data_IF_943098188303
#
_entry.id   IF_943098188303
#
_cell.length_a   1.000
_cell.length_b   1.000
_cell.length_c   1.000
_cell.angle_alpha   90.00
_cell.angle_beta   90.00
_cell.angle_gamma   90.00
#
_symmetry.space_group_name_H-M   'P 1'
#
loop_
_entity.id
_entity.type
_entity.pdbx_description
1 polymer ?
#
# COMPACT_ATOMS: atom_id res chain seq x y z
N UNK A 1 19.42 -22.08 4.99
CA UNK A 1 17.99 -21.35 5.36
C UNK A 1 17.29 -22.00 6.87
N UNK A 2 16.69 -21.07 7.33
CA UNK A 2 16.56 -21.73 8.60
C UNK A 2 14.69 -21.41 8.17
N UNK A 3 14.20 -22.50 8.70
CA UNK A 3 12.54 -22.39 8.77
C UNK A 3 12.18 -20.93 9.69
N UNK A 4 10.67 -20.42 9.11
CA UNK A 4 9.99 -19.42 9.66
C UNK A 4 9.64 -20.07 10.92
N UNK A 5 9.77 -19.12 11.71
CA UNK A 5 9.27 -19.19 13.37
C UNK A 5 7.57 -18.61 13.19
N UNK A 6 6.48 -19.28 13.72
CA UNK A 6 5.39 -18.40 14.70
C UNK A 6 5.44 -17.09 14.79
N UNK A 7 6.86 -16.81 15.82
CA UNK A 7 6.94 -15.55 15.91
C UNK A 7 7.30 -14.88 14.94
N UNK A 8 8.09 -15.05 13.64
CA UNK A 8 9.02 -14.69 12.88
C UNK A 8 7.45 -14.12 11.58
N UNK A 9 6.49 -14.79 11.79
CA UNK A 9 5.52 -14.56 10.84
C UNK A 9 4.66 -13.60 11.34
N UNK A 10 4.28 -13.29 12.66
CA UNK A 10 3.44 -12.27 13.26
C UNK A 10 4.06 -10.81 13.43
N UNK A 11 5.62 -11.35 13.52
CA UNK A 11 6.52 -9.76 13.76
C UNK A 11 6.45 -9.37 12.19
N UNK A 12 5.83 -10.35 11.16
CA UNK A 12 6.21 -9.24 9.76
C UNK A 12 5.77 -8.36 9.56
N UNK A 13 4.15 -7.60 10.26
CA UNK A 13 3.55 -7.02 10.17
C UNK A 13 4.27 -5.73 10.72
N UNK A 14 5.38 -5.93 11.58
CA UNK A 14 5.16 -4.85 12.82
C UNK A 14 7.04 -4.40 11.77
N UNK A 15 7.71 -4.70 10.75
CA UNK A 15 8.41 -3.62 9.92
C UNK A 15 8.12 -2.37 9.91
N UNK A 16 8.70 -1.21 10.34
CA UNK A 16 8.89 -0.06 10.02
C UNK A 16 10.11 0.28 8.94
N UNK A 17 9.71 1.49 8.04
CA UNK A 17 10.34 1.74 7.26
C UNK A 17 10.15 3.33 7.04
N UNK A 18 11.16 4.09 7.01
CA UNK A 18 10.80 6.09 7.57
C UNK A 18 11.21 5.82 5.64
N UNK A 19 9.43 6.86 5.17
CA UNK A 19 9.63 7.37 3.79
C UNK A 19 9.50 8.59 4.00
N UNK A 20 10.52 9.36 3.16
CA UNK A 20 10.75 10.75 2.93
C UNK A 20 9.70 11.18 2.07
N UNK A 21 9.16 12.11 2.35
CA UNK A 21 8.02 13.16 1.37
C UNK A 21 8.58 14.41 0.81
N UNK A 22 8.52 14.52 0.19
CA UNK A 22 9.23 15.74 -0.70
C UNK A 22 8.47 16.92 -0.57
N UNK A 23 6.78 17.12 -0.70
CA UNK A 23 6.02 18.04 -0.50
C UNK A 23 5.89 18.29 0.90
N UNK A 24 6.54 17.88 1.96
CA UNK A 24 6.89 18.28 3.54
C UNK A 24 7.84 18.36 3.80
N UNK A 25 9.31 17.74 2.56
CA UNK A 25 10.56 18.01 3.14
C UNK A 25 11.15 17.03 4.85
N UNK A 26 9.41 15.99 4.84
CA UNK A 26 10.11 15.64 6.14
C UNK A 26 9.55 13.86 5.77
N UNK A 27 9.70 13.39 7.18
CA UNK A 27 10.11 11.68 6.99
C UNK A 27 8.74 11.43 7.87
N UNK A 28 7.95 10.71 7.10
CA UNK A 28 6.88 9.52 7.90
C UNK A 28 7.14 7.88 8.20
N UNK A 29 6.58 7.22 9.12
CA UNK A 29 6.87 5.75 9.47
C UNK A 29 5.81 5.30 8.91
N UNK A 30 5.59 4.02 8.07
CA UNK A 30 5.34 3.03 7.15
C UNK A 30 5.10 1.92 7.72
N UNK A 31 4.70 1.05 7.38
CA UNK A 31 4.37 -0.33 7.51
C UNK A 31 3.47 -1.18 6.40
N UNK A 32 4.30 -2.60 6.65
CA UNK A 32 3.26 -3.23 5.63
C UNK A 32 1.82 -3.68 6.00
N UNK A 33 1.03 -3.95 5.03
CA UNK A 33 -0.06 -4.74 5.17
C UNK A 33 -0.31 -5.99 6.00
N UNK A 34 -1.26 -6.32 6.34
CA UNK A 34 -1.22 -7.83 6.42
C UNK A 34 -2.07 -8.04 5.52
N UNK A 35 -2.62 -9.70 5.36
CA UNK A 35 -3.53 -10.07 4.08
C UNK A 35 -4.99 -9.49 4.20
N UNK A 36 -5.31 -9.60 5.39
CA UNK A 36 -6.79 -8.66 5.85
C UNK A 36 -7.27 -7.28 5.57
N UNK A 37 -5.66 -6.77 5.48
CA UNK A 37 -5.80 -5.49 5.80
C UNK A 37 -5.96 -5.12 3.69
N UNK A 38 -5.08 -5.88 3.21
CA UNK A 38 -4.94 -5.87 1.62
C UNK A 38 -6.38 -5.99 0.97
N UNK A 39 -6.61 -7.20 1.52
CA UNK A 39 -8.08 -7.39 1.48
C UNK A 39 -9.51 -6.68 1.45
N UNK A 40 -9.33 -5.95 2.69
CA UNK A 40 -10.37 -4.75 2.45
C UNK A 40 -10.00 -3.17 1.38
N UNK A 41 -8.79 -3.27 1.62
CA UNK A 41 -7.89 -2.15 0.28
C UNK A 41 -8.20 -2.68 -1.13
N UNK A 42 -8.17 -3.83 -1.39
CA UNK A 42 -8.97 -4.47 -2.95
C UNK A 42 -10.47 -4.32 -3.17
N UNK A 43 -11.00 -4.90 -2.03
CA UNK A 43 -12.83 -4.32 -1.79
C UNK A 43 -13.33 -3.24 -2.59
N UNK A 44 -12.48 -1.83 -2.24
CA UNK A 44 -12.54 -0.86 -2.53
C UNK A 44 -12.53 -0.99 -4.39
N UNK A 45 -12.01 -1.29 -4.71
CA UNK A 45 -11.53 -1.16 -5.84
C UNK A 45 -12.41 -1.83 -6.87
N UNK A 46 -13.41 -3.42 -5.74
CA UNK A 46 -14.52 -3.90 -6.57
C UNK A 46 -14.02 -5.01 -6.98
N UNK A 47 -14.58 -5.85 -8.26
CA UNK A 47 -14.12 -6.41 -9.51
C UNK A 47 -13.04 -5.96 -10.15
N UNK A 48 -12.22 -6.67 -9.01
CA UNK A 48 -10.30 -6.67 -9.94
C UNK A 48 -10.49 -7.02 -11.48
N UNK A 49 -10.36 -6.27 -12.27
CA UNK A 49 -10.43 -6.86 -13.70
C UNK A 49 -9.40 -7.67 -14.04
N UNK A 50 -9.29 -8.83 -14.49
CA UNK A 50 -7.97 -9.67 -14.65
C UNK A 50 -7.69 -9.84 -16.41
N UNK A 51 -6.98 -9.78 -16.72
CA UNK A 51 -6.48 -10.15 -18.13
C UNK A 51 -6.64 -11.83 -18.26
N UNK A 52 -6.82 -12.06 -19.06
CA UNK A 52 -6.92 -13.94 -19.93
C UNK A 52 -5.37 -14.07 -19.55
N UNK A 53 -4.17 -14.26 -18.85
CA UNK A 53 -3.21 -13.80 -18.04
C UNK A 53 -3.10 -14.10 -17.03
N UNK A 54 -4.22 -14.24 -16.04
CA UNK A 54 -3.99 -13.78 -14.52
C UNK A 54 -3.50 -12.36 -14.38
N UNK A 55 -2.88 -11.55 -14.49
CA UNK A 55 -2.42 -10.67 -14.35
C UNK A 55 -3.90 -9.33 -14.15
N UNK A 56 -3.72 -7.97 -13.47
CA UNK A 56 -4.32 -7.12 -13.39
C UNK A 56 -4.62 -6.31 -14.60
N UNK A 57 -5.88 -6.28 -15.11
CA UNK A 57 -6.00 -5.39 -16.30
C UNK A 57 -6.26 -3.42 -15.93
N UNK A 58 -5.08 -2.66 -15.71
CA UNK A 58 -5.19 -1.52 -14.96
C UNK A 58 -6.23 -0.66 -15.84
N UNK A 59 -5.99 -0.64 -17.26
CA UNK A 59 -6.74 0.02 -18.23
C UNK A 59 -8.38 -0.06 -17.88
N UNK A 60 -8.81 -0.81 -17.17
CA UNK A 60 -10.27 -1.22 -17.04
C UNK A 60 -10.59 -0.67 -15.33
N UNK A 61 -9.52 -0.52 -14.63
CA UNK A 61 -9.52 0.25 -13.11
C UNK A 61 -10.25 1.45 -13.26
N UNK A 62 -11.28 1.93 -12.26
CA UNK A 62 -11.79 2.73 -11.90
C UNK A 62 -10.33 3.74 -11.43
N UNK A 63 -10.40 4.49 -11.93
CA UNK A 63 -9.17 5.76 -11.30
C UNK A 63 -9.54 6.25 -9.89
N UNK A 64 -10.98 6.47 -10.12
CA UNK A 64 -11.31 7.06 -8.52
C UNK A 64 -11.37 5.83 -7.67
N UNK A 65 -11.36 4.72 -7.91
CA UNK A 65 -11.57 3.72 -6.70
C UNK A 65 -10.18 3.49 -6.88
N UNK A 66 -8.99 3.27 -7.28
CA UNK A 66 -8.00 3.55 -7.25
C UNK A 66 -7.62 4.11 -6.41
N UNK A 67 -7.61 5.61 -6.21
CA UNK A 67 -7.68 7.39 -5.52
C UNK A 67 -8.06 6.27 -3.91
N UNK A 68 -8.99 6.17 -4.01
CA UNK A 68 -9.88 5.31 -2.49
C UNK A 68 -8.82 4.23 -1.81
N UNK A 69 -8.48 3.25 -3.03
CA UNK A 69 -7.95 2.40 -2.69
C UNK A 69 -6.41 2.55 -1.86
N UNK A 70 -5.46 3.47 -2.38
CA UNK A 70 -4.18 3.90 -2.28
C UNK A 70 -4.88 5.02 -0.96
N UNK A 71 -5.75 5.82 -1.02
CA UNK A 71 -5.61 6.65 0.57
C UNK A 71 -5.85 5.90 1.25
N UNK A 72 -6.49 4.69 1.52
CA UNK A 72 -7.21 3.92 2.51
C UNK A 72 -5.75 3.21 2.53
N UNK A 73 -5.25 2.35 1.64
CA UNK A 73 -3.54 1.65 2.10
C UNK A 73 -2.76 2.75 3.01
N UNK A 74 -2.49 4.16 2.75
CA UNK A 74 -1.92 5.33 3.24
C UNK A 74 -2.53 5.01 4.72
N UNK A 75 -3.69 5.49 5.15
CA UNK A 75 -4.54 5.65 6.61
C UNK A 75 -3.99 4.11 7.31
N UNK A 76 -4.46 3.25 6.53
CA UNK A 76 -3.90 1.63 7.35
C UNK A 76 -2.00 1.77 7.59
N UNK A 77 -1.50 1.83 6.62
CA UNK A 77 0.21 1.48 6.56
C UNK A 77 0.92 2.77 7.09
N UNK A 78 -0.05 4.04 7.47
CA UNK A 78 0.55 5.10 8.24
C UNK A 78 0.69 4.89 9.35
N UNK A 79 1.82 4.93 10.12
CA UNK A 79 2.32 4.72 11.72
C UNK A 79 2.69 5.94 12.53
N UNK A 80 3.34 7.13 12.15
CA UNK A 80 4.09 7.96 12.57
C UNK A 80 3.91 9.23 11.27
N UNK A 81 3.09 10.26 11.28
CA UNK A 81 2.06 10.22 12.23
C UNK A 81 1.09 9.89 11.99
N UNK A 82 -0.11 9.29 12.93
CA UNK A 82 -1.13 8.55 12.76
C UNK A 82 -2.26 9.20 12.47
N UNK A 83 -2.80 9.14 11.20
CA UNK A 83 -3.90 9.71 11.00
C UNK A 83 -5.08 9.07 10.61
N UNK A 84 -5.97 9.43 10.74
CA UNK A 84 -7.27 8.95 10.03
C UNK A 84 -7.50 9.17 8.53
N UNK A 85 -8.51 8.43 8.20
CA UNK A 85 -8.34 8.29 6.75
C UNK A 85 -8.97 9.49 6.10
N UNK A 86 -9.86 10.20 6.81
CA UNK A 86 -10.14 11.96 6.73
C UNK A 86 -9.44 12.82 6.48
N UNK A 87 -8.21 12.95 7.61
CA UNK A 87 -6.93 13.25 7.82
C UNK A 87 -6.33 12.91 6.91
N UNK A 88 -6.13 12.19 6.44
CA UNK A 88 -5.02 11.75 4.80
C UNK A 88 -5.68 12.47 3.64
N UNK A 89 -6.88 12.46 3.68
CA UNK A 89 -7.27 13.22 2.46
C UNK A 89 -7.66 14.81 2.59
N UNK A 90 -6.94 15.01 3.58
CA UNK A 90 -6.17 16.39 3.53
C UNK A 90 -5.76 16.70 3.29
N UNK A 91 -4.40 15.84 3.10
CA UNK A 91 -3.13 15.89 2.60
C UNK A 91 -3.08 16.69 1.52
N UNK A 92 -1.94 17.06 1.30
CA UNK A 92 -1.40 17.54 -0.29
C UNK A 92 -1.45 17.06 -1.47
N UNK A 93 -2.21 17.42 -2.78
CA UNK A 93 -2.60 16.34 -3.58
C UNK A 93 -1.38 16.02 -4.21
N UNK A 94 -1.77 14.02 -4.52
CA UNK A 94 -0.20 12.99 -4.67
C UNK A 94 0.49 12.41 -3.67
N UNK A 95 0.53 12.81 -2.49
CA UNK A 95 0.70 12.31 -1.24
C UNK A 95 0.35 11.27 -0.74
N UNK A 96 -1.04 11.36 -0.06
CA UNK A 96 -1.90 9.95 0.28
C UNK A 96 -0.96 8.86 -0.59
N UNK A 97 -1.56 9.09 -2.00
CA UNK A 97 -1.22 8.27 -3.18
C UNK A 97 0.28 7.31 -2.85
N UNK A 98 1.35 8.11 -2.82
CA UNK A 98 2.57 7.79 -2.71
C UNK A 98 2.80 7.12 -2.02
N UNK A 99 2.03 7.54 -0.91
CA UNK A 99 2.44 6.97 0.92
C UNK A 99 1.50 5.64 0.43
N UNK A 100 0.27 5.51 -0.19
CA UNK A 100 -0.38 4.15 -0.07
C UNK A 100 0.81 3.15 -0.80
N UNK A 101 0.70 3.77 -2.43
CA UNK A 101 1.62 2.46 -3.36
C UNK A 101 2.64 2.21 -2.18
N UNK A 102 3.90 2.83 -1.56
CA UNK A 102 5.28 2.77 -1.19
C UNK A 102 3.89 1.71 0.06
N UNK A 103 3.59 1.52 0.73
CA UNK A 103 2.85 0.35 1.64
C UNK A 103 2.29 -0.77 1.14
N UNK A 104 1.81 -0.71 -0.13
CA UNK A 104 1.54 -1.62 -1.02
C UNK A 104 3.05 -2.20 -1.47
N UNK A 105 3.47 -1.84 -1.89
CA UNK A 105 5.59 -1.98 -2.62
C UNK A 105 5.49 -3.28 -1.24
N UNK A 106 5.94 -2.43 0.22
CA UNK A 106 6.19 -3.08 1.12
C UNK A 106 5.58 -4.14 1.46
N UNK A 107 4.58 -3.94 1.40
CA UNK A 107 3.46 -5.41 1.99
C UNK A 107 3.32 -6.54 0.57
N UNK A 108 4.40 -6.20 -0.29
CA UNK A 108 5.25 -7.58 -1.48
C UNK A 108 3.88 -7.30 -2.42
N UNK A 109 3.10 -6.00 -2.59
CA UNK A 109 2.24 -6.18 -3.83
C UNK A 109 2.73 -5.20 -4.93
N UNK A 110 3.52 -5.93 -5.86
CA UNK A 110 4.59 -4.95 -6.77
C UNK A 110 3.71 -4.89 -8.38
N UNK A 111 3.68 -3.59 -8.70
CA UNK A 111 3.33 -3.02 -10.54
C UNK A 111 4.05 -3.76 -11.17
N UNK A 112 3.98 -4.13 -12.02
CA UNK A 112 4.70 -4.83 -12.84
C UNK A 112 6.19 -4.24 -13.46
N UNK A 113 5.97 -3.25 -13.32
CA UNK A 113 6.95 -2.18 -14.07
C UNK A 113 8.55 -2.16 -13.06
N UNK A 114 8.51 -2.82 -12.03
CA UNK A 114 9.73 -3.34 -11.02
C UNK A 114 10.14 -5.14 -10.85
N UNK A 115 9.12 -6.02 -11.99
CA UNK A 115 9.14 -7.12 -12.27
C UNK A 115 10.80 -7.71 -13.04
N UNK A 116 11.73 -6.71 -13.60
CA UNK A 116 12.46 -6.25 -14.01
C UNK A 116 13.92 -5.64 -13.79
N UNK A 117 14.08 -5.85 -12.42
CA UNK A 117 15.46 -6.34 -11.97
C UNK A 117 15.95 -7.14 -11.30
N UNK A 118 16.20 -8.38 -11.49
CA UNK A 118 17.10 -9.51 -11.15
C UNK A 118 17.58 -9.60 -12.36
#
# INVERSE_FOLDING_TARGET
>A
MKPLTKEDILKGKDKRENLHIDAYNADVTIRPLTDGELTGVFAVIGSIPFKDDGTIDTNKIDVKKNFEALTLAASIGLVEPKLTIDEVKEMKFGVPEFIGMKVLELSGITTANNAKKK
#
